data_IF_341143255769
#
_entry.id   IF_341143255769
#
_cell.length_a   1.000
_cell.length_b   1.000
_cell.length_c   1.000
_cell.angle_alpha   90.00
_cell.angle_beta   90.00
_cell.angle_gamma   90.00
#
_symmetry.space_group_name_H-M   'P 1'
#
loop_
_entity.id
_entity.type
_entity.pdbx_description
1 polymer ?
#
# COMPACT_ATOMS: atom_id res chain seq x y z
N UNK A 1 -19.90 -16.72 3.13
CA UNK A 1 -19.77 -15.03 3.63
C UNK A 1 -18.83 -15.04 3.95
N UNK A 2 -17.40 -13.91 3.68
CA UNK A 2 -16.21 -13.52 4.55
C UNK A 2 -16.40 -13.10 5.82
N UNK A 3 -17.00 -12.52 6.50
CA UNK A 3 -17.39 -12.32 7.57
C UNK A 3 -18.76 -12.44 8.16
N UNK A 4 -18.42 -13.03 9.60
CA UNK A 4 -19.08 -13.49 10.47
C UNK A 4 -19.60 -13.03 11.78
N UNK A 5 -19.22 -12.13 12.32
CA UNK A 5 -19.48 -11.46 13.39
C UNK A 5 -21.20 -10.95 13.25
N UNK A 6 -21.79 -10.70 14.68
CA UNK A 6 -22.97 -10.50 15.21
C UNK A 6 -23.38 -9.05 14.14
N UNK A 7 -22.21 -8.02 14.52
CA UNK A 7 -22.78 -6.78 14.03
C UNK A 7 -22.93 -6.93 12.39
N UNK A 8 -22.14 -7.78 11.91
CA UNK A 8 -22.68 -7.96 10.43
C UNK A 8 -23.78 -8.24 10.17
N UNK A 9 -23.92 -9.83 10.71
CA UNK A 9 -25.15 -10.18 10.91
C UNK A 9 -26.18 -9.41 10.80
N UNK A 10 -26.28 -8.50 11.76
CA UNK A 10 -27.40 -7.03 12.33
C UNK A 10 -27.62 -6.42 10.68
N UNK A 11 -26.85 -6.60 9.75
CA UNK A 11 -26.78 -5.34 8.94
C UNK A 11 -27.43 -6.28 7.34
N UNK A 12 -27.11 -7.49 7.71
CA UNK A 12 -27.10 -8.89 6.34
C UNK A 12 -26.61 -8.13 5.22
N UNK A 13 -24.68 -7.70 5.64
CA UNK A 13 -23.95 -7.51 4.40
C UNK A 13 -23.68 -8.89 3.79
N UNK A 14 -23.75 -8.40 2.81
CA UNK A 14 -23.58 -9.61 1.38
C UNK A 14 -24.26 -10.07 0.63
N UNK A 15 -25.81 -9.48 0.41
CA UNK A 15 -26.64 -9.39 -0.12
C UNK A 15 -26.83 -8.75 -0.84
N UNK A 16 -25.87 -7.27 -1.13
CA UNK A 16 -26.27 -6.35 -2.05
C UNK A 16 -25.90 -6.49 -3.46
N UNK A 17 -26.24 -6.18 -4.43
CA UNK A 17 -26.13 -5.94 -5.74
C UNK A 17 -24.93 -5.18 -6.01
N UNK A 18 -23.49 -5.38 -6.09
CA UNK A 18 -22.82 -4.74 -6.41
C UNK A 18 -21.94 -4.82 -7.44
N UNK A 19 -21.24 -3.78 -8.33
CA UNK A 19 -20.66 -3.72 -9.39
C UNK A 19 -19.56 -4.06 -9.17
N UNK A 20 -18.35 -5.06 -8.90
CA UNK A 20 -17.29 -4.61 -8.57
C UNK A 20 -16.86 -3.43 -8.93
N UNK A 21 -15.53 -3.43 -8.24
CA UNK A 21 -14.98 -2.20 -8.47
C UNK A 21 -13.83 -2.59 -9.89
N UNK A 22 -14.62 -2.27 -10.97
CA UNK A 22 -13.98 -2.19 -12.55
C UNK A 22 -14.19 -0.94 -13.11
N UNK A 23 -12.32 -0.63 -13.01
CA UNK A 23 -11.96 0.35 -14.02
C UNK A 23 -12.63 0.14 -15.20
N UNK A 24 -13.17 1.43 -16.05
CA UNK A 24 -13.39 1.78 -17.42
C UNK A 24 -11.81 1.92 -18.60
N UNK A 25 -11.84 0.81 -19.08
CA UNK A 25 -10.52 0.70 -19.70
C UNK A 25 -10.67 2.36 -20.50
N UNK A 26 -9.41 2.77 -20.49
CA UNK A 26 -9.82 4.05 -21.68
C UNK A 26 -9.04 4.31 -22.67
N UNK A 27 -8.65 5.08 -23.43
CA UNK A 27 -7.81 4.89 -24.74
C UNK A 27 -6.10 4.72 -24.35
N UNK A 28 -5.65 4.87 -23.20
CA UNK A 28 -4.52 4.12 -22.80
C UNK A 28 -4.21 2.49 -22.32
N UNK A 29 -5.18 2.55 -22.22
CA UNK A 29 -5.40 0.64 -21.76
C UNK A 29 -4.27 -0.07 -22.73
N UNK A 30 -3.12 -0.92 -22.01
CA UNK A 30 -2.83 -1.67 -22.57
C UNK A 30 -1.90 -1.03 -23.89
N UNK A 31 -1.82 0.23 -23.73
CA UNK A 31 -0.72 1.03 -24.06
C UNK A 31 0.76 0.94 -23.66
N UNK A 32 1.67 0.78 -24.09
CA UNK A 32 3.32 1.53 -22.98
C UNK A 32 3.44 2.76 -23.74
N UNK A 33 3.71 3.71 -22.74
CA UNK A 33 4.66 4.73 -22.61
C UNK A 33 5.65 4.75 -22.92
N UNK A 34 6.54 6.04 -24.05
CA UNK A 34 7.88 5.68 -24.88
C UNK A 34 8.60 6.56 -23.78
N UNK A 35 9.26 5.88 -23.17
CA UNK A 35 10.31 7.16 -22.54
C UNK A 35 11.54 7.24 -23.32
N UNK A 36 11.38 8.90 -23.24
CA UNK A 36 12.23 9.41 -24.29
C UNK A 36 13.52 9.25 -23.75
N UNK A 37 14.93 9.04 -24.64
CA UNK A 37 16.11 8.53 -24.20
C UNK A 37 16.74 9.41 -23.55
N UNK A 38 16.70 10.86 -22.84
CA UNK A 38 16.78 11.92 -22.32
C UNK A 38 16.30 11.84 -20.67
N UNK A 39 14.97 11.04 -20.87
CA UNK A 39 14.32 11.51 -19.34
C UNK A 39 14.49 10.08 -18.46
N UNK A 40 14.90 10.25 -17.20
CA UNK A 40 14.62 9.23 -16.25
C UNK A 40 12.97 9.46 -15.46
N UNK A 41 13.31 8.48 -15.32
CA UNK A 41 11.81 8.29 -14.34
C UNK A 41 11.70 7.54 -13.05
N UNK A 42 11.39 8.15 -11.82
CA UNK A 42 11.21 7.24 -10.64
C UNK A 42 9.92 6.68 -10.68
N UNK A 43 9.89 5.42 -10.68
CA UNK A 43 8.66 4.39 -10.00
C UNK A 43 8.41 4.44 -8.25
N UNK A 44 7.45 4.85 -7.86
CA UNK A 44 7.28 4.30 -6.50
C UNK A 44 5.95 3.25 -6.22
N UNK A 45 6.42 2.52 -6.05
CA UNK A 45 5.16 1.56 -5.64
C UNK A 45 4.89 0.76 -4.62
N UNK A 46 3.70 0.57 -3.93
CA UNK A 46 3.68 0.26 -2.66
C UNK A 46 2.52 -1.27 -2.99
N UNK A 47 3.04 -2.06 -2.09
CA UNK A 47 1.88 -3.18 -1.59
C UNK A 47 0.85 -3.50 -1.21
N UNK A 48 -0.04 -2.12 -0.91
CA UNK A 48 -1.06 -2.32 -0.25
C UNK A 48 -2.01 -1.32 -0.93
N UNK A 49 -1.66 -1.46 -1.91
CA UNK A 49 -2.84 -0.92 -3.03
C UNK A 49 -3.67 -1.73 -4.03
N UNK A 50 -4.76 -2.34 -3.23
CA UNK A 50 -5.98 -3.27 -4.20
C UNK A 50 -6.27 -3.30 -5.36
N UNK A 51 -6.18 -1.87 -6.14
CA UNK A 51 -6.83 -1.45 -7.29
C UNK A 51 -5.73 -1.22 -8.12
N UNK A 52 -4.39 -1.50 -8.15
CA UNK A 52 -3.13 -1.48 -8.35
C UNK A 52 -2.30 -3.22 -7.95
N UNK A 53 -2.76 -3.91 -8.37
CA UNK A 53 -2.12 -5.49 -8.47
C UNK A 53 -0.77 -5.50 -7.99
N UNK A 54 -0.20 -5.78 -7.43
CA UNK A 54 1.46 -5.83 -7.80
C UNK A 54 2.42 -6.55 -8.31
N UNK A 55 1.32 -7.49 -9.01
CA UNK A 55 2.22 -8.12 -9.86
C UNK A 55 2.72 -7.16 -11.02
N UNK A 56 1.85 -6.35 -10.85
CA UNK A 56 2.19 -5.42 -12.88
C UNK A 56 3.54 -4.47 -11.66
N UNK A 57 3.85 -4.20 -10.50
CA UNK A 57 4.73 -3.40 -10.24
C UNK A 57 6.24 -4.37 -10.35
N UNK A 58 5.71 -5.79 -9.73
CA UNK A 58 6.73 -6.78 -9.83
C UNK A 58 7.18 -6.61 -11.19
N UNK A 59 6.78 -6.93 -12.15
CA UNK A 59 6.78 -7.11 -13.97
C UNK A 59 7.98 -5.64 -13.85
N UNK A 60 7.70 -4.58 -13.32
CA UNK A 60 8.19 -3.19 -13.33
C UNK A 60 9.53 -3.10 -12.49
N UNK A 61 9.31 -4.05 -11.65
CA UNK A 61 10.36 -4.01 -10.38
C UNK A 61 11.19 -5.09 -9.94
N UNK A 62 10.83 -6.02 -10.83
CA UNK A 62 12.53 -6.95 -11.49
C UNK A 62 13.30 -6.44 -12.58
N UNK A 63 12.87 -4.59 -12.93
CA UNK A 63 14.19 -3.58 -13.17
C UNK A 63 14.87 -2.77 -12.35
N UNK A 64 13.47 -2.75 -11.04
CA UNK A 64 13.95 -1.84 -10.16
C UNK A 64 13.29 -1.53 -8.88
N UNK A 65 13.94 -2.06 -7.47
CA UNK A 65 13.55 -2.21 -5.95
C UNK A 65 12.88 -1.13 -5.27
N UNK A 66 11.53 -1.19 -4.29
CA UNK A 66 11.61 -0.51 -3.18
C UNK A 66 10.77 -1.26 -1.98
N UNK A 67 10.43 -0.69 -1.06
CA UNK A 67 9.02 -0.88 0.55
C UNK A 67 9.29 0.02 1.43
N UNK A 68 8.45 0.38 2.67
CA UNK A 68 8.29 0.91 3.22
C UNK A 68 7.96 0.87 4.90
N UNK A 69 8.20 1.89 5.79
CA UNK A 69 7.36 1.97 7.00
C UNK A 69 7.66 3.30 7.77
N UNK A 70 6.54 3.48 8.97
CA UNK A 70 7.19 4.97 9.92
C UNK A 70 6.01 5.88 9.15
N UNK A 71 4.64 6.55 9.35
CA UNK A 71 3.92 7.71 9.31
C UNK A 71 4.96 8.97 9.46
N UNK A 72 5.84 9.75 10.36
CA UNK A 72 5.70 10.19 11.13
C UNK A 72 7.57 10.73 10.67
N UNK A 73 8.08 10.02 10.77
CA UNK A 73 9.82 10.01 10.76
C UNK A 73 9.49 10.22 8.92
N UNK A 74 10.67 11.18 7.89
CA UNK A 74 11.20 11.33 6.72
C UNK A 74 11.02 9.88 6.08
N UNK A 75 9.91 9.24 5.33
CA UNK A 75 10.13 7.90 5.41
C UNK A 75 11.13 7.77 4.15
N UNK A 76 11.40 6.80 4.15
CA UNK A 76 12.80 6.18 3.35
C UNK A 76 12.68 6.67 1.85
N UNK A 77 10.79 6.49 1.16
CA UNK A 77 10.67 6.84 -0.26
C UNK A 77 10.89 8.20 -0.06
N UNK A 78 10.40 9.15 0.98
CA UNK A 78 10.10 10.38 0.65
C UNK A 78 11.97 11.11 0.80
N UNK A 79 12.94 10.54 1.21
CA UNK A 79 14.20 10.61 1.21
C UNK A 79 14.85 10.07 -0.55
N UNK A 80 14.27 9.20 -0.83
CA UNK A 80 14.70 9.05 -2.24
C UNK A 80 14.30 9.63 -3.32
N UNK A 81 12.90 10.09 -2.87
CA UNK A 81 12.10 11.25 -4.10
C UNK A 81 12.82 12.67 -3.97
N UNK A 82 13.34 12.91 -2.72
CA UNK A 82 13.98 14.12 -2.64
C UNK A 82 15.32 14.16 -3.20
N UNK A 83 16.45 13.16 -3.04
CA UNK A 83 17.22 12.88 -4.03
C UNK A 83 17.39 12.83 -5.20
N UNK A 84 16.31 12.02 -6.12
CA UNK A 84 15.61 12.00 -6.99
C UNK A 84 15.63 13.46 -8.16
N UNK A 85 14.70 14.28 -7.37
CA UNK A 85 14.35 16.01 -7.50
C UNK A 85 16.17 16.73 -7.68
N UNK A 86 16.61 16.96 -6.32
CA UNK A 86 17.77 17.20 -6.48
C UNK A 86 18.60 16.94 -7.31
N UNK A 87 18.94 15.74 -7.40
CA UNK A 87 19.63 15.28 -9.13
C UNK A 87 19.73 15.81 -10.14
N UNK A 88 18.25 16.01 -10.34
CA UNK A 88 17.74 16.39 -11.67
C UNK A 88 17.43 15.56 -12.15
N UNK A 89 17.14 14.84 -11.35
CA UNK A 89 16.31 13.27 -12.10
C UNK A 89 17.95 12.40 -12.26
N UNK A 90 18.68 12.61 -12.05
CA UNK A 90 19.71 11.88 -12.65
C UNK A 90 20.25 10.28 -11.18
N UNK A 91 19.84 9.52 -11.79
CA UNK A 91 19.88 8.21 -11.55
C UNK A 91 21.05 7.62 -10.59
N UNK A 92 22.22 8.05 -10.77
CA UNK A 92 23.70 7.96 -10.49
C UNK A 92 23.77 8.76 -9.67
N UNK A 93 23.01 9.76 -9.26
CA UNK A 93 23.11 10.60 -8.07
C UNK A 93 22.27 10.43 -7.14
N UNK A 94 21.48 9.15 -7.21
CA UNK A 94 20.35 8.66 -6.67
C UNK A 94 20.57 8.19 -4.68
N UNK A 95 20.55 8.78 -3.75
CA UNK A 95 20.76 8.31 -2.44
C UNK A 95 19.78 7.42 -2.41
N UNK A 96 19.80 5.91 -2.33
CA UNK A 96 19.27 4.78 -1.27
C UNK A 96 20.00 4.60 -0.38
N UNK A 97 21.03 5.06 0.15
CA UNK A 97 21.26 4.73 1.76
C UNK A 97 20.59 3.94 2.99
N UNK A 98 19.10 5.05 2.95
CA UNK A 98 17.94 4.31 3.60
C UNK A 98 17.14 3.61 3.17
N UNK A 99 17.34 3.02 2.52
CA UNK A 99 16.87 1.59 1.97
C UNK A 99 16.56 0.58 2.49
N UNK A 100 18.53 0.23 2.66
CA UNK A 100 19.52 -0.58 3.56
C UNK A 100 19.00 -0.86 4.72
N UNK A 101 18.73 0.63 5.34
CA UNK A 101 18.01 0.59 6.62
C UNK A 101 17.10 0.29 7.37
N UNK A 102 16.07 0.16 6.07
CA UNK A 102 14.58 0.20 6.36
C UNK A 102 14.54 -1.41 6.72
N UNK A 103 13.42 -0.87 8.34
CA UNK A 103 13.08 -2.58 8.97
C UNK A 103 12.47 -3.59 8.04
N UNK A 104 12.41 -4.76 7.77
CA UNK A 104 11.72 -5.56 7.58
C UNK A 104 10.42 -5.23 7.57
N UNK A 105 9.61 -5.44 6.67
CA UNK A 105 8.00 -5.05 6.33
C UNK A 105 7.34 -6.15 7.82
N UNK A 106 6.96 -5.77 8.37
CA UNK A 106 5.86 -5.90 9.99
C UNK A 106 4.88 -5.33 10.05
N UNK A 107 3.78 -6.23 9.63
CA UNK A 107 2.31 -6.34 9.24
C UNK A 107 1.32 -6.31 11.10
N UNK A 108 2.56 -6.22 12.05
CA UNK A 108 1.71 -6.55 13.49
C UNK A 108 1.54 -5.42 13.47
N UNK A 109 0.10 -4.46 13.98
CA UNK A 109 -0.43 -3.90 14.31
C UNK A 109 -0.47 -4.04 15.81
N UNK A 110 0.14 -2.94 16.45
CA UNK A 110 0.15 -3.07 18.17
C UNK A 110 -1.25 -3.09 18.58
N UNK A 111 -1.68 -3.76 19.68
CA UNK A 111 -2.87 -4.38 20.29
C UNK A 111 -3.95 -3.27 20.79
N UNK A 112 -3.60 -2.16 21.22
CA UNK A 112 -4.02 -0.79 21.18
C UNK A 112 -4.79 -0.15 19.93
N UNK A 113 -3.96 -0.05 18.43
CA UNK A 113 -4.63 0.12 17.41
C UNK A 113 -5.62 -0.92 16.99
N UNK A 114 -5.12 -1.84 17.14
CA UNK A 114 -6.10 -3.17 16.60
C UNK A 114 -7.37 -3.38 17.49
N UNK A 115 -7.21 -2.61 18.94
CA UNK A 115 -8.21 -2.59 20.11
C UNK A 115 -9.46 -1.12 19.58
N UNK A 116 -8.24 -0.09 19.01
CA UNK A 116 -9.09 1.36 19.07
C UNK A 116 -9.72 1.42 17.56
N UNK A 117 -9.33 0.87 16.53
CA UNK A 117 -9.82 0.87 15.50
C UNK A 117 -10.66 -0.10 14.66
N UNK A 118 -10.07 -1.69 14.91
CA UNK A 118 -10.74 -2.23 14.77
C UNK A 118 -11.68 -3.18 15.31
N UNK A 119 -11.44 -2.90 17.08
CA UNK A 119 -12.39 -3.91 17.61
C UNK A 119 -11.94 -5.17 17.88
N UNK A 120 -10.89 -6.15 17.14
CA UNK A 120 -10.60 -7.19 17.21
C UNK A 120 -9.12 -7.37 17.91
N UNK A 121 -8.68 -8.70 17.91
CA UNK A 121 -7.55 -9.17 18.38
C UNK A 121 -6.24 -9.59 17.38
N UNK A 122 -7.15 -9.15 15.85
CA UNK A 122 -6.21 -9.42 15.04
C UNK A 122 -6.97 -8.94 13.93
N UNK A 123 -5.42 -7.91 12.73
CA UNK A 123 -6.09 -7.24 12.09
C UNK A 123 -6.61 -7.93 10.68
N UNK A 124 -6.32 -8.94 10.31
CA UNK A 124 -6.45 -9.27 9.40
C UNK A 124 -7.58 -10.55 9.05
N UNK A 125 -7.34 -11.34 10.16
CA UNK A 125 -8.79 -12.64 10.31
C UNK A 125 -9.36 -12.20 11.90
N UNK A 126 -9.20 -11.32 12.51
CA UNK A 126 -10.00 -11.81 13.34
C UNK A 126 -11.25 -11.14 13.18
N UNK A 127 -12.40 -11.34 14.33
CA UNK A 127 -13.76 -11.57 14.97
C UNK A 127 -13.97 -10.17 15.50
N UNK A 128 -14.86 -9.19 15.03
CA UNK A 128 -15.08 -7.74 15.67
C UNK A 128 -15.77 -8.26 16.91
N UNK A 129 -15.40 -7.74 18.01
CA UNK A 129 -15.91 -7.69 19.28
C UNK A 129 -15.80 -6.47 19.88
N UNK A 130 -17.05 -6.00 20.54
CA UNK A 130 -17.19 -3.98 20.69
C UNK A 130 -16.66 -4.35 21.60
N UNK A 131 -16.97 -5.26 22.94
CA UNK A 131 -15.98 -5.07 24.52
C UNK A 131 -14.73 -4.60 24.32
N UNK A 132 -13.98 -5.29 23.50
CA UNK A 132 -12.49 -4.93 22.98
C UNK A 132 -12.02 -3.13 22.66
N UNK A 133 -13.17 -2.68 22.14
CA UNK A 133 -12.79 -0.99 22.09
C UNK A 133 -13.07 -0.47 23.12
N UNK A 134 -11.58 -0.36 23.95
CA UNK A 134 -11.25 0.26 25.14
C UNK A 134 -11.96 1.87 24.63
N UNK A 135 -13.00 2.07 25.62
CA UNK A 135 -14.15 3.56 25.30
C UNK A 135 -13.87 4.85 24.35
N UNK A 136 -14.53 5.31 23.66
CA UNK A 136 -14.69 6.44 23.34
C UNK A 136 -14.87 7.23 24.55
#
# INVERSE_FOLDING_TARGET
TKEKSASCEEINVGTYESNGIVYKRDQYWNKTATIPNQASVLLLSGKLDPQTPNKYAEYLLNELQMVAGDPWSEACGMKVLASYVRGGGNLELLDRSCVDDMPAFNLTTLDFYLYSYFGTNDAYDGVYNSSLMSYS
#
